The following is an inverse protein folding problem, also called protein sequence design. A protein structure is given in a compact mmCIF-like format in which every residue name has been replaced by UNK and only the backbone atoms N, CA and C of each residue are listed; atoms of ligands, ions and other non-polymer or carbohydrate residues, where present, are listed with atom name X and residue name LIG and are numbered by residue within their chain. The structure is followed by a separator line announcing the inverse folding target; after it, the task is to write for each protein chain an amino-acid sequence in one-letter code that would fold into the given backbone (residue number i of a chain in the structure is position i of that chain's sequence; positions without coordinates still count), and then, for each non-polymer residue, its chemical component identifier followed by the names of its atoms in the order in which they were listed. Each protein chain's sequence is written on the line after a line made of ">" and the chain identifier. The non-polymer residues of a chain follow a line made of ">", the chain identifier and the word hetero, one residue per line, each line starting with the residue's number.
data_IF_678553432477
#
_entry.id   IF_678553432477
#
_cell.length_a   1.000
_cell.length_b   1.000
_cell.length_c   1.000
_cell.angle_alpha   90.00
_cell.angle_beta   90.00
_cell.angle_gamma   90.00
#
_symmetry.space_group_name_H-M   'P 1'
#
loop_
_entity.id
_entity.type
_entity.pdbx_description
1 polymer ?
#
# COMPACT_ATOMS: atom_id res chain seq x y z
N UNK A 1 7.85 22.52 5.96
CA UNK A 1 9.41 21.78 4.57
C UNK A 1 9.39 20.45 4.45
N UNK A 2 9.10 19.73 5.46
CA UNK A 2 9.86 18.12 4.98
C UNK A 2 7.96 17.45 4.20
N UNK A 3 6.95 17.76 4.34
CA UNK A 3 5.77 17.67 3.03
C UNK A 3 6.10 18.24 1.73
N UNK A 4 6.58 19.35 1.92
CA UNK A 4 7.28 19.81 0.31
C UNK A 4 7.90 19.25 -0.03
N UNK A 5 8.72 18.85 0.79
CA UNK A 5 9.94 17.41 0.06
C UNK A 5 9.61 16.47 -0.49
N UNK A 6 8.26 15.94 0.31
CA UNK A 6 7.85 14.92 -0.54
C UNK A 6 6.93 15.00 -1.55
N UNK A 7 6.42 16.44 -1.83
CA UNK A 7 5.14 17.01 -2.79
C UNK A 7 6.79 16.76 -3.93
N UNK A 8 7.96 17.73 -3.44
CA UNK A 8 8.82 17.67 -5.02
C UNK A 8 9.69 15.87 -5.21
N UNK A 9 9.30 15.20 -4.34
CA UNK A 9 9.87 13.82 -4.59
C UNK A 9 8.65 13.40 -5.91
N UNK A 10 7.22 13.52 -5.21
CA UNK A 10 5.81 13.06 -6.15
C UNK A 10 6.30 13.55 -7.96
N UNK A 11 6.84 15.22 -7.75
CA UNK A 11 6.61 15.51 -8.97
C UNK A 11 8.37 15.17 -9.87
N UNK A 12 9.17 14.74 -8.67
CA UNK A 12 10.24 13.92 -9.96
C UNK A 12 9.88 12.95 -10.47
N UNK A 13 8.83 11.86 -8.82
CA UNK A 13 8.58 10.52 -9.69
C UNK A 13 7.94 10.79 -11.02
N UNK A 14 6.96 11.68 -11.08
CA UNK A 14 6.30 11.99 -12.72
C UNK A 14 6.79 12.27 -13.33
N UNK A 15 7.71 13.51 -13.43
CA UNK A 15 8.63 13.84 -14.68
C UNK A 15 9.95 12.56 -14.91
N UNK A 16 10.03 11.45 -14.47
CA UNK A 16 11.16 10.30 -14.80
C UNK A 16 10.76 9.33 -14.81
N UNK A 17 9.32 9.23 -14.60
CA UNK A 17 8.82 7.45 -14.46
C UNK A 17 7.60 7.58 -15.41
N UNK A 18 6.88 8.92 -15.48
CA UNK A 18 5.56 8.84 -16.48
C UNK A 18 5.51 8.15 -18.17
N UNK A 19 4.98 7.24 -18.00
CA UNK A 19 3.70 7.04 -17.68
C UNK A 19 3.73 5.71 -16.59
N UNK A 20 5.03 5.28 -15.72
CA UNK A 20 5.29 4.13 -15.35
C UNK A 20 6.13 2.93 -15.78
N UNK A 21 6.40 1.83 -15.63
CA UNK A 21 7.31 0.85 -16.09
C UNK A 21 6.25 -0.01 -15.85
N UNK A 22 5.81 -0.99 -17.31
CA UNK A 22 5.43 -2.17 -17.04
C UNK A 22 6.28 -3.33 -17.77
N UNK A 23 6.19 -4.33 -16.63
CA UNK A 23 6.92 -5.39 -16.90
C UNK A 23 6.58 -6.21 -17.32
N UNK A 24 6.34 -8.02 -17.78
CA UNK A 24 5.26 -8.56 -18.45
C UNK A 24 4.13 -8.75 -17.12
N UNK A 25 4.71 -9.35 -16.30
CA UNK A 25 3.61 -9.51 -15.70
C UNK A 25 2.77 -8.30 -14.93
N UNK A 26 2.88 -7.12 -14.83
CA UNK A 26 1.91 -5.92 -15.24
C UNK A 26 1.07 -5.60 -16.26
N UNK A 27 1.94 -5.70 -17.66
CA UNK A 27 1.14 -6.29 -18.61
C UNK A 27 0.39 -7.34 -18.93
N UNK A 28 0.49 -8.22 -18.23
CA UNK A 28 -0.82 -9.33 -18.01
C UNK A 28 -1.99 -9.04 -17.38
N UNK A 29 -1.70 -8.57 -16.23
CA UNK A 29 -2.76 -7.93 -15.58
C UNK A 29 -3.29 -7.00 -16.36
N UNK A 30 -3.08 -5.82 -16.99
CA UNK A 30 -3.62 -4.44 -17.57
C UNK A 30 -4.09 -5.16 -18.78
N UNK A 31 -4.18 -6.58 -19.47
CA UNK A 31 -4.69 -6.98 -20.45
C UNK A 31 -5.57 -7.71 -19.92
N UNK A 32 -5.53 -8.31 -18.82
CA UNK A 32 -6.51 -8.93 -18.27
C UNK A 32 -8.11 -8.16 -18.02
N UNK A 33 -7.33 -7.09 -17.17
CA UNK A 33 -8.26 -5.67 -17.02
C UNK A 33 -9.24 -5.25 -18.13
N UNK A 34 -8.54 -5.15 -19.45
CA UNK A 34 -8.91 -4.87 -20.50
C UNK A 34 -10.21 -5.72 -20.88
N UNK A 35 -9.81 -7.08 -20.75
CA UNK A 35 -10.51 -7.83 -21.36
C UNK A 35 -11.59 -8.62 -20.21
N UNK A 36 -11.79 -7.96 -18.67
CA UNK A 36 -12.56 -8.43 -17.66
C UNK A 36 -12.77 -9.45 -17.42
N UNK A 37 -10.90 -10.38 -17.44
CA UNK A 37 -11.09 -11.53 -16.85
C UNK A 37 -9.75 -11.62 -15.96
N UNK A 38 -10.47 -12.71 -14.76
CA UNK A 38 -9.91 -12.11 -13.38
C UNK A 38 -9.45 -14.12 -12.93
N UNK A 39 -8.03 -13.94 -13.41
CA UNK A 39 -6.90 -15.04 -13.05
C UNK A 39 -6.46 -14.66 -11.98
N UNK A 40 -6.37 -16.24 -11.52
CA UNK A 40 -5.75 -16.46 -10.26
C UNK A 40 -3.91 -17.04 -10.07
N UNK A 41 -3.54 -16.90 -11.41
CA UNK A 41 -1.98 -16.45 -11.37
C UNK A 41 -1.50 -15.36 -11.43
N UNK A 42 -2.24 -14.17 -11.58
CA UNK A 42 -1.83 -12.80 -11.20
C UNK A 42 -2.99 -12.44 -10.03
N UNK A 43 -2.98 -11.20 -8.98
CA UNK A 43 -3.96 -10.40 -8.51
C UNK A 43 -5.10 -10.36 -9.54
N UNK A 44 -6.36 -11.01 -8.92
CA UNK A 44 -7.87 -10.96 -10.14
C UNK A 44 -8.01 -9.31 -8.61
N UNK A 45 -7.79 -8.89 -7.73
CA UNK A 45 -7.69 -7.80 -7.19
C UNK A 45 -7.78 -6.69 -7.38
N UNK A 46 -6.01 -6.59 -8.08
CA UNK A 46 -5.06 -5.76 -8.95
C UNK A 46 -6.24 -5.86 -10.63
N UNK A 47 -6.46 -6.59 -11.10
CA UNK A 47 -6.87 -6.64 -12.36
C UNK A 47 -8.56 -5.81 -12.24
N UNK A 48 -9.25 -6.10 -11.30
CA UNK A 48 -10.09 -5.20 -11.11
C UNK A 48 -10.08 -3.62 -10.74
N UNK A 49 -9.20 -3.43 -9.61
CA UNK A 49 -9.07 -2.04 -9.49
C UNK A 49 -8.21 -1.25 -10.86
N UNK A 50 -7.33 -1.96 -11.47
CA UNK A 50 -6.93 -1.14 -12.86
C UNK A 50 -8.01 -1.32 -13.87
N UNK A 51 -9.29 -1.81 -13.63
CA UNK A 51 -10.33 -2.22 -14.72
C UNK A 51 -10.74 -0.29 -14.36
N UNK A 52 -11.26 -0.30 -12.95
CA UNK A 52 -11.89 0.85 -12.53
C UNK A 52 -11.54 1.92 -12.59
N UNK A 53 -10.15 2.23 -12.64
CA UNK A 53 -9.41 3.25 -12.59
C UNK A 53 -8.67 3.45 -14.04
N UNK A 54 -8.55 2.66 -15.12
CA UNK A 54 -8.07 2.79 -15.99
C UNK A 54 -8.93 4.14 -17.42
N UNK A 55 -10.56 4.43 -16.83
CA UNK A 55 -11.21 5.80 -17.33
C UNK A 55 -10.34 6.71 -17.57
N UNK A 56 -9.73 6.84 -15.73
CA UNK A 56 -9.37 7.89 -15.62
C UNK A 56 -7.95 8.70 -16.05
N UNK A 57 -6.97 7.66 -16.16
CA UNK A 57 -5.85 7.85 -17.38
C UNK A 57 -5.46 6.68 -17.70
N UNK A 58 -6.32 6.27 -19.29
CA UNK A 58 -6.20 4.87 -19.79
C UNK A 58 -4.35 4.79 -19.98
N UNK A 59 -4.27 3.58 -20.15
CA UNK A 59 -3.35 2.99 -20.46
C UNK A 59 -2.14 2.55 -18.78
N UNK A 60 -0.77 2.42 -18.60
CA UNK A 60 -0.19 2.25 -17.38
C UNK A 60 -0.58 3.29 -16.55
N UNK A 61 -0.51 4.66 -16.59
CA UNK A 61 -0.62 5.91 -16.31
C UNK A 61 -1.78 5.70 -14.96
N UNK A 62 -2.72 5.46 -14.98
CA UNK A 62 -3.96 5.62 -13.99
C UNK A 62 -3.30 4.35 -12.98
N UNK A 63 -2.59 3.26 -13.11
CA UNK A 63 -2.32 2.56 -12.38
C UNK A 63 -0.84 3.03 -11.32
N UNK A 64 0.27 3.27 -12.44
CA UNK A 64 1.06 4.27 -12.16
C UNK A 64 0.75 5.47 -11.06
N UNK A 65 0.41 6.77 -11.53
CA UNK A 65 -0.17 7.48 -10.65
C UNK A 65 -0.55 6.97 -8.88
N UNK A 66 -1.61 5.96 -9.01
CA UNK A 66 -1.97 5.69 -8.06
C UNK A 66 -0.54 5.05 -7.28
N UNK A 67 0.10 4.03 -7.25
CA UNK A 67 0.84 4.06 -6.90
C UNK A 67 1.93 5.10 -6.40
N UNK A 68 2.70 6.05 -7.44
CA UNK A 68 3.23 6.97 -6.98
C UNK A 68 2.73 8.10 -5.84
N UNK A 69 0.84 8.53 -5.57
CA UNK A 69 0.31 8.75 -4.93
C UNK A 69 0.57 8.38 -3.62
N UNK A 70 0.32 6.85 -3.46
CA UNK A 70 -0.04 6.14 -2.21
C UNK A 70 1.57 6.23 -1.54
N UNK A 71 2.50 6.17 -2.28
CA UNK A 71 3.99 5.94 -1.79
C UNK A 71 4.47 7.21 -0.79
N UNK A 72 3.96 8.18 -1.85
CA UNK A 72 4.35 9.58 -1.75
C UNK A 72 3.75 9.96 -0.19
N UNK A 73 2.48 9.98 -0.48
CA UNK A 73 1.33 10.11 0.75
C UNK A 73 1.61 9.46 1.88
N UNK A 74 2.56 8.47 1.94
CA UNK A 74 2.88 7.70 3.09
C UNK A 74 4.13 8.60 4.07
N UNK A 75 4.81 8.63 2.91
CA UNK A 75 6.30 9.38 3.30
C UNK A 75 5.92 10.70 4.00
N UNK A 76 5.04 11.25 3.05
CA UNK A 76 4.47 13.13 3.76
C UNK A 76 3.78 13.02 5.18
N UNK A 77 2.84 12.02 4.77
CA UNK A 77 2.37 11.47 6.72
C UNK A 77 3.50 10.92 7.75
N UNK A 78 4.31 10.48 7.35
CA UNK A 78 5.36 10.38 8.50
C UNK A 78 6.15 11.59 8.46
N UNK A 79 6.37 12.33 7.57
CA UNK A 79 7.13 13.83 7.53
C UNK A 79 6.75 14.14 8.52
N UNK A 80 5.54 14.62 8.24
CA UNK A 80 4.57 15.48 8.91
C UNK A 80 4.18 15.23 10.15
N UNK A 81 4.27 14.00 10.90
CA UNK A 81 4.30 13.54 12.21
C UNK A 81 6.02 13.70 12.79
N UNK A 82 6.66 13.26 12.46
CA UNK A 82 8.06 13.18 12.69
C UNK A 82 8.21 15.41 13.09
N UNK A 83 7.93 16.04 12.18
CA UNK A 83 8.11 17.24 11.85
C UNK A 83 8.04 18.03 13.60
N UNK A 84 6.87 17.21 14.51
CA UNK A 84 6.68 17.75 15.31
C UNK A 84 7.67 17.39 16.78
N UNK A 85 8.42 16.62 16.64
CA UNK A 85 9.79 16.13 17.29
C UNK A 85 11.05 16.17 16.94
N UNK A 86 11.31 16.17 15.87
CA UNK A 86 12.77 16.62 14.94
C UNK A 86 12.09 16.86 13.46
N UNK A 87 13.05 17.87 13.63
CA UNK A 87 12.83 18.88 11.62
C UNK A 87 13.50 17.89 11.02
N UNK A 88 14.86 17.50 11.32
CA UNK A 88 15.82 16.61 10.87
C UNK A 88 15.39 14.95 10.31
N UNK A 89 14.56 14.00 11.72
CA UNK A 89 14.74 13.46 10.95
C UNK A 89 13.14 12.91 10.24
N UNK A 90 12.02 14.39 10.07
CA UNK A 90 10.86 14.76 9.04
C UNK A 90 11.54 15.20 7.88
N UNK A 91 12.83 15.90 7.74
CA UNK A 91 13.50 15.69 6.27
C UNK A 91 14.18 14.76 6.06
N UNK A 92 14.93 14.03 6.62
CA UNK A 92 15.14 12.93 6.54
C UNK A 92 14.37 11.13 5.31
N UNK A 93 13.10 11.29 6.36
CA UNK A 93 12.17 10.32 5.62
C UNK A 93 11.94 11.06 4.35
N UNK A 94 11.63 12.04 3.54
CA UNK A 94 11.37 12.02 2.05
C UNK A 94 12.21 11.85 1.51
N UNK A 95 14.08 11.85 2.04
CA UNK A 95 14.94 11.69 1.29
C UNK A 95 15.16 10.34 1.12
N UNK A 96 14.77 9.40 2.11
CA UNK A 96 15.29 7.73 2.24
C UNK A 96 14.65 7.36 1.22
N UNK A 97 13.13 8.13 0.66
CA UNK A 97 11.90 7.89 -0.54
C UNK A 97 12.79 7.97 -1.55
N UNK A 98 13.90 9.14 -2.10
CA UNK A 98 14.75 8.92 -2.65
C UNK A 98 15.78 8.37 -3.00
N UNK A 99 16.24 7.05 -2.21
CA UNK A 99 17.21 6.65 -1.87
C UNK A 99 17.17 5.68 -3.82
N UNK A 100 18.49 5.30 -4.42
CA UNK A 100 18.14 4.80 -5.50
C UNK A 100 17.33 3.12 -5.74
N UNK A 101 17.54 2.37 -4.52
CA UNK A 101 16.54 1.00 -4.45
C UNK A 101 15.02 1.46 -4.52
N UNK A 102 14.68 2.40 -3.81
CA UNK A 102 13.37 2.55 -3.32
C UNK A 102 11.93 3.49 -4.44
N UNK A 103 13.39 4.70 -4.90
CA UNK A 103 12.95 5.78 -5.83
C UNK A 103 12.91 4.87 -7.54
N UNK A 104 13.86 3.88 -7.63
CA UNK A 104 13.57 3.19 -8.77
C UNK A 104 12.20 2.58 -9.26
N UNK A 105 12.14 1.88 -7.67
CA UNK A 105 11.00 0.75 -7.61
C UNK A 105 9.29 1.73 -7.52
N UNK A 106 9.40 2.78 -7.14
CA UNK A 106 8.51 3.34 -7.34
C UNK A 106 7.66 3.91 -9.25
N UNK A 107 8.75 3.68 -9.63
CA UNK A 107 8.85 4.09 -11.26
C UNK A 107 7.78 2.71 -11.91
N UNK A 108 8.21 1.59 -11.27
CA UNK A 108 7.40 0.29 -11.80
C UNK A 108 6.31 -0.54 -11.19
N UNK A 109 5.18 -0.74 -11.90
CA UNK A 109 4.12 -0.74 -11.82
C UNK A 109 4.10 -2.80 -11.43
N UNK A 110 3.89 -2.75 -9.98
CA UNK A 110 4.22 -4.00 -9.46
C UNK A 110 3.57 -3.93 -8.35
N UNK A 111 2.38 -5.37 -8.08
CA UNK A 111 1.87 -5.51 -7.39
C UNK A 111 2.58 -5.69 -6.07
N UNK A 112 4.10 -5.78 -5.55
CA UNK A 112 4.90 -5.43 -4.64
C UNK A 112 4.96 -3.92 -4.16
N UNK A 113 4.53 -3.68 -5.02
CA UNK A 113 5.37 -1.30 -4.62
C UNK A 113 4.05 -1.16 -3.96
N UNK A 114 2.46 -1.69 -5.10
CA UNK A 114 1.22 -1.02 -4.74
C UNK A 114 0.94 -2.11 -3.10
N UNK A 115 1.14 -3.34 -2.78
CA UNK A 115 1.33 -3.52 -1.67
C UNK A 115 2.04 -2.77 -0.34
N UNK A 116 3.29 -2.55 -0.79
CA UNK A 116 4.31 -1.82 0.38
C UNK A 116 3.94 -0.04 0.54
N UNK A 117 3.66 0.10 -0.81
CA UNK A 117 3.01 1.89 -0.89
C UNK A 117 1.52 2.21 0.20
N UNK A 118 0.66 0.70 0.39
CA UNK A 118 -0.69 0.80 0.75
C UNK A 118 0.03 0.77 2.24
N UNK A 119 0.92 -0.35 2.50
CA UNK A 119 1.12 -0.70 3.80
C UNK A 119 1.74 0.11 4.94
N UNK A 120 2.42 1.19 3.96
CA UNK A 120 3.27 2.54 4.14
C UNK A 120 2.23 3.52 4.95
N UNK A 121 1.11 3.60 3.93
CA UNK A 121 0.21 4.52 4.45
C UNK A 121 -0.69 4.32 5.53
N UNK A 122 -0.91 2.72 5.64
CA UNK A 122 -1.93 2.25 7.01
C UNK A 122 -0.92 2.45 8.33
N UNK A 123 0.54 2.17 8.10
CA UNK A 123 1.50 2.11 9.13
C UNK A 123 1.60 3.93 9.66
N UNK A 124 1.66 4.62 8.23
CA UNK A 124 1.83 6.16 8.69
C UNK A 124 0.34 6.84 9.44
N UNK A 125 -0.40 6.77 8.71
CA UNK A 125 -1.72 6.62 9.44
C UNK A 125 -1.82 6.51 10.71
N UNK A 126 -1.85 5.23 11.19
CA UNK A 126 -1.66 5.14 12.26
C UNK A 126 -0.81 5.61 13.60
N UNK A 127 0.31 5.61 13.57
CA UNK A 127 1.53 6.51 13.82
C UNK A 127 1.34 7.91 13.87
N UNK A 128 0.45 8.62 12.83
CA UNK A 128 0.42 10.28 13.15
C UNK A 128 -1.19 10.34 14.02
N UNK A 129 -1.81 9.58 14.18
CA UNK A 129 -2.97 9.20 14.57
C UNK A 129 -3.05 8.87 16.60
N UNK A 130 -1.95 7.83 16.22
CA UNK A 130 -1.64 7.14 17.63
C UNK A 130 -2.42 7.75 19.08
N UNK A 131 -2.00 9.27 19.31
CA UNK A 131 -2.33 9.87 20.14
C UNK A 131 -3.41 10.57 20.50
N UNK A 132 -4.25 11.02 19.28
CA UNK A 132 -5.72 11.10 19.25
C UNK A 132 -6.67 10.65 18.80
N UNK A 133 -7.55 9.91 20.28
CA UNK A 133 -8.32 8.79 20.73
C UNK A 133 -9.61 9.24 19.36
N UNK A 134 -10.10 10.64 19.29
CA UNK A 134 -10.83 10.57 17.86
C UNK A 134 -11.09 10.21 16.62
N UNK A 135 -9.54 10.40 16.34
CA UNK A 135 -9.22 10.20 15.43
C UNK A 135 -8.28 8.31 14.73
N UNK A 136 -8.02 7.89 16.17
CA UNK A 136 -7.64 6.75 15.62
C UNK A 136 -8.17 5.60 15.35
N UNK A 137 -9.14 5.61 16.05
CA UNK A 137 -10.43 4.19 15.18
C UNK A 137 -10.53 4.64 13.89
N UNK A 138 -10.59 5.59 13.46
CA UNK A 138 -10.65 5.97 11.84
C UNK A 138 -9.34 5.27 11.36
N UNK A 139 -8.65 5.77 11.88
CA UNK A 139 -7.06 6.08 11.21
C UNK A 139 -7.08 4.08 11.49
N UNK A 140 -7.38 3.25 11.86
CA UNK A 140 -7.34 1.72 12.76
C UNK A 140 -8.29 0.95 11.62
N UNK A 141 -9.09 1.68 11.15
CA UNK A 141 -10.20 1.19 10.33
C UNK A 141 -9.71 1.36 8.79
N UNK A 142 -9.33 2.07 8.43
CA UNK A 142 -8.54 2.62 7.36
C UNK A 142 -7.46 1.74 7.09
N UNK A 143 -6.38 1.36 7.90
CA UNK A 143 -5.07 0.59 8.16
C UNK A 143 -5.66 -0.32 8.14
N UNK A 144 -6.37 -1.31 8.69
CA UNK A 144 -6.67 -2.61 8.52
C UNK A 144 -7.19 -2.51 6.78
N UNK A 145 -8.19 -2.28 6.55
CA UNK A 145 -8.54 -2.16 5.15
C UNK A 145 -7.32 -2.37 3.98
N UNK A 146 -6.48 -1.17 4.58
CA UNK A 146 -5.02 -1.59 3.40
C UNK A 146 -4.24 -2.66 3.92
N UNK A 147 -4.34 -2.77 5.06
CA UNK A 147 -3.34 -4.02 5.17
C UNK A 147 -4.04 -5.45 3.86
N UNK A 148 -5.50 -5.50 4.70
CA UNK A 148 -6.78 -6.56 4.19
C UNK A 148 -6.07 -6.49 2.53
N UNK A 149 -6.74 -5.08 2.18
CA UNK A 149 -6.01 -5.07 0.60
C UNK A 149 -5.08 -5.22 0.03
N UNK A 150 -3.86 -4.65 0.51
CA UNK A 150 -2.21 -5.46 0.44
C UNK A 150 -2.13 -6.83 0.51
N UNK A 151 -2.49 -7.46 1.44
CA UNK A 151 -2.73 -9.19 1.21
C UNK A 151 -3.46 -9.58 0.04
N UNK A 152 -4.71 -8.90 -0.51
CA UNK A 152 -5.51 -9.18 -1.90
C UNK A 152 -4.77 -9.15 -2.67
N UNK A 153 -3.65 -8.04 -2.94
CA UNK A 153 -2.79 -7.91 -3.73
C UNK A 153 -1.96 -8.98 -4.15
N UNK A 154 -1.27 -9.02 -2.81
CA UNK A 154 0.08 -9.96 -2.43
C UNK A 154 -0.52 -10.85 -1.62
N UNK A 155 -0.73 -12.46 -2.34
CA UNK A 155 -1.38 -13.43 -1.29
C UNK A 155 -0.20 -13.74 -0.05
N UNK A 156 1.24 -13.70 -0.98
CA UNK A 156 2.36 -14.24 -0.09
C UNK A 156 2.25 -13.23 1.11
N UNK A 157 1.84 -12.13 0.81
CA UNK A 157 2.27 -11.03 2.73
C UNK A 157 1.21 -11.30 3.43
N UNK A 158 0.37 -12.88 3.29
CA UNK A 158 -0.13 -12.87 4.52
C UNK A 158 1.04 -13.52 5.99
N UNK A 159 2.19 -13.72 5.55
CA UNK A 159 2.70 -14.07 6.82
C UNK A 159 3.37 -12.35 7.68
N UNK A 160 3.25 -11.63 6.94
CA UNK A 160 4.27 -10.30 7.67
C UNK A 160 2.56 -9.45 8.30
N UNK A 161 1.12 -9.80 7.49
CA UNK A 161 0.19 -9.06 8.01
C UNK A 161 -0.03 -8.73 9.81
N UNK A 162 -0.01 -10.10 10.15
CA UNK A 162 -0.49 -10.19 11.67
C UNK A 162 0.24 -9.36 12.05
N UNK A 163 1.81 -8.94 11.97
CA UNK A 163 2.58 -7.96 12.24
C UNK A 163 1.93 -6.67 12.27
N UNK A 164 1.69 -5.99 11.33
CA UNK A 164 1.08 -4.71 10.66
C UNK A 164 -0.53 -4.80 11.24
N UNK A 165 -1.03 -5.54 11.53
CA UNK A 165 -2.85 -5.91 12.25
C UNK A 165 -2.45 -5.56 14.14
N UNK A 166 -1.07 -6.25 14.16
CA UNK A 166 -1.24 -6.33 16.13
C UNK A 166 -0.36 -4.67 16.11
N UNK A 167 0.51 -4.13 15.73
CA UNK A 167 0.76 -2.70 15.44
C UNK A 167 -0.39 -1.96 15.32
N UNK A 168 -1.53 -1.59 14.26
CA UNK A 168 -2.64 -0.82 14.16
C UNK A 168 -3.68 -1.38 15.16
N UNK A 169 -3.64 -2.29 15.67
CA UNK A 169 -4.97 -2.30 17.12
C UNK A 169 -3.82 -1.69 18.33
N UNK A 170 -3.05 -2.18 18.64
CA UNK A 170 -2.10 -1.88 19.87
C UNK A 170 -1.42 -0.70 19.66
N UNK A 171 -1.09 0.28 19.01
CA UNK A 171 0.34 1.57 18.69
C UNK A 171 1.24 1.95 19.91
N UNK A 172 0.10 2.35 20.89
CA UNK A 172 0.71 2.81 22.23
C UNK A 172 1.29 1.79 23.32
N UNK A 173 0.80 0.37 23.23
CA UNK A 173 0.87 -0.70 23.97
C UNK A 173 1.30 -1.92 23.07
N UNK A 174 2.23 -1.65 22.18
CA UNK A 174 2.57 -2.93 21.10
C UNK A 174 3.05 -3.88 22.29
N UNK A 175 2.73 -5.42 21.75
CA UNK A 175 3.11 -6.78 22.67
C UNK A 175 3.39 -7.85 21.81
N UNK A 176 4.84 -8.22 21.68
CA UNK A 176 4.73 -9.61 21.27
C UNK A 176 4.28 -10.82 21.63
N UNK A 177 3.51 -10.73 22.42
CA UNK A 177 2.82 -11.48 22.65
C UNK A 177 1.28 -12.05 22.49
N UNK A 178 0.75 -10.59 22.53
CA UNK A 178 -0.24 -10.44 21.92
C UNK A 178 -0.39 -10.57 20.22
N UNK A 179 0.62 -9.67 19.66
CA UNK A 179 0.93 -10.43 18.43
C UNK A 179 0.77 -11.50 17.95
N UNK A 180 1.99 -12.33 18.49
CA UNK A 180 2.03 -13.67 18.28
C UNK A 180 0.61 -14.81 18.64
N UNK A 181 0.03 -13.99 19.53
CA UNK A 181 -0.93 -14.80 19.62
C UNK A 181 -2.76 -14.75 19.02
N UNK A 182 -2.35 -13.17 17.90
CA UNK A 182 -3.07 -13.14 16.63
C UNK A 182 -2.88 -13.56 15.06
N UNK A 183 -1.51 -14.01 14.92
CA UNK A 183 -0.82 -14.65 14.22
C UNK A 183 -1.72 -15.21 13.47
N UNK A 184 -2.07 -16.53 14.41
CA UNK A 184 -2.77 -17.64 13.56
C UNK A 184 -4.29 -17.49 12.99
N UNK A 185 -4.87 -16.93 13.92
CA UNK A 185 -6.55 -16.34 14.31
C UNK A 185 -6.38 -15.14 12.58
N UNK A 186 -5.61 -14.40 12.19
CA UNK A 186 -5.66 -12.89 11.58
C UNK A 186 -4.90 -14.21 10.21
N UNK A 187 -4.29 -14.99 9.78
CA UNK A 187 -3.42 -15.39 9.16
C UNK A 187 -4.84 -16.41 8.72
N UNK A 188 -5.63 -17.33 9.32
CA UNK A 188 -6.91 -17.84 9.02
C UNK A 188 -8.42 -16.71 8.34
N UNK A 189 -8.40 -16.05 8.90
CA UNK A 189 -9.29 -14.74 8.78
C UNK A 189 -8.58 -14.09 7.48
N UNK A 190 -7.53 -13.59 6.62
CA UNK A 190 -6.88 -13.54 6.10
C UNK A 190 -7.34 -14.21 4.63
N UNK A 191 -6.96 -15.44 5.33
CA UNK A 191 -7.20 -16.74 3.94
C UNK A 191 -8.43 -17.00 3.52
N UNK A 192 -9.23 -17.11 4.65
CA UNK A 192 -10.86 -17.25 4.14
C UNK A 192 -11.09 -15.42 3.18
N UNK A 193 -10.63 -14.48 3.47
CA UNK A 193 -11.30 -13.51 2.99
C UNK A 193 -10.44 -13.69 1.78
N UNK A 194 -9.07 -14.07 1.15
CA UNK A 194 -8.43 -14.13 0.07
C UNK A 194 -9.18 -15.26 -0.63
N UNK A 195 -9.87 -16.43 -0.48
CA UNK A 195 -10.31 -17.32 -1.02
C UNK A 195 -11.93 -16.74 -1.24
N UNK A 196 -12.71 -16.12 -0.43
CA UNK A 196 -14.13 -15.78 -0.68
C UNK A 196 -13.78 -14.40 -2.06
N UNK A 197 -13.15 -13.40 -1.45
CA UNK A 197 -12.84 -12.63 -2.78
C UNK A 197 -12.61 -13.17 -4.16
N UNK A 198 -11.02 -13.77 -4.36
CA UNK A 198 -10.90 -14.48 -5.50
C UNK A 198 -11.83 -14.92 -6.06
N UNK A 199 -12.19 -15.90 -5.71
CA UNK A 199 -13.02 -17.68 -5.94
C UNK A 199 -14.65 -17.12 -5.87
N UNK A 200 -15.27 -16.59 -4.93
CA UNK A 200 -16.19 -16.19 -4.48
C UNK A 200 -17.15 -15.11 -4.98
N UNK A 201 -16.10 -14.04 -4.88
CA UNK A 201 -16.67 -12.30 -5.57
C UNK A 201 -16.37 -12.50 -7.03
N UNK A 202 -14.94 -12.85 -7.83
CA UNK A 202 -14.52 -12.25 -8.29
C UNK A 202 -14.65 -13.74 -9.82
N UNK A 203 -15.04 -15.11 -9.07
CA UNK A 203 -15.21 -16.04 -10.01
C UNK A 203 -13.77 -16.01 -10.90
N UNK A 204 -12.43 -16.43 -9.77
CA UNK A 204 -11.07 -16.10 -10.56
C UNK A 204 -10.82 -17.78 -10.85
N UNK A 205 -10.01 -17.97 -12.60
CA UNK A 205 -9.88 -19.29 -13.08
C UNK A 205 -8.45 -19.07 -12.89
#
# INVERSE_FOLDING_TARGET
>A
LPPLLAAVGFALTLALFYLGLMDYDARHVYLDAQRGFYGDWQSPVMTLLWKLIDPLAPGPASMFLLIAALYWLGFALLAATLARRSLALACAVPLVALTPPLFVLVGVIWRDVLMAACWMVAMALVYAFHARERWLTAARIIALLLIVFGVLIRPNAIAAAPLLIGYALWPASFSWKRTLALVVPAMLVLVVTVRLVYYGALHAN
#
